data_IF_374207439369
#
_entry.id   IF_374207439369
#
_cell.length_a   1.000
_cell.length_b   1.000
_cell.length_c   1.000
_cell.angle_alpha   90.00
_cell.angle_beta   90.00
_cell.angle_gamma   90.00
#
_symmetry.space_group_name_H-M   'P 1'
#
loop_
_entity.id
_entity.type
_entity.pdbx_description
1 polymer ?
#
# COMPACT_ATOMS: atom_id res chain seq x y z
N UNK A 1 -50.64 -24.97 8.38
CA UNK A 1 -48.87 -25.65 8.60
C UNK A 1 -48.79 -24.15 8.88
N UNK A 2 -47.68 -24.27 9.67
CA UNK A 2 -47.06 -23.32 11.15
C UNK A 2 -45.53 -22.65 10.33
N UNK A 3 -46.53 -20.89 10.40
CA UNK A 3 -45.48 -19.90 10.06
C UNK A 3 -43.98 -20.06 11.24
N UNK A 4 -42.98 -20.24 10.67
CA UNK A 4 -41.88 -20.07 11.19
C UNK A 4 -41.11 -19.10 10.77
N UNK A 5 -40.39 -17.56 11.58
CA UNK A 5 -40.04 -16.67 10.89
C UNK A 5 -38.69 -17.52 11.02
N UNK A 6 -37.44 -17.16 9.74
CA UNK A 6 -36.51 -17.53 9.49
C UNK A 6 -34.95 -16.85 10.16
N UNK A 7 -34.38 -17.50 10.94
CA UNK A 7 -33.37 -17.03 12.05
C UNK A 7 -32.51 -15.89 10.61
N UNK A 8 -32.30 -14.87 11.04
CA UNK A 8 -31.44 -13.56 10.40
C UNK A 8 -29.97 -13.83 11.06
N UNK A 9 -29.27 -14.50 10.50
CA UNK A 9 -27.80 -14.38 11.45
C UNK A 9 -26.83 -12.95 11.63
N UNK A 10 -27.07 -12.12 12.15
CA UNK A 10 -26.14 -11.11 12.35
C UNK A 10 -25.32 -11.28 12.21
N UNK A 11 -24.00 -11.41 11.38
CA UNK A 11 -22.26 -11.74 11.96
C UNK A 11 -21.80 -9.77 12.09
N UNK A 12 -22.30 -9.99 13.17
CA UNK A 12 -21.73 -8.08 13.97
C UNK A 12 -20.33 -8.18 13.99
N UNK A 13 -19.23 -8.08 13.36
CA UNK A 13 -17.95 -8.20 13.39
C UNK A 13 -17.56 -6.64 13.87
N UNK A 14 -17.53 -7.23 16.06
CA UNK A 14 -16.79 -6.21 15.85
C UNK A 14 -15.46 -5.61 15.76
N UNK A 15 -15.52 -4.24 15.35
CA UNK A 15 -14.06 -4.03 15.28
C UNK A 15 -13.24 -3.60 16.49
N UNK A 16 -11.84 -4.45 17.04
CA UNK A 16 -11.13 -4.02 18.08
C UNK A 16 -10.60 -2.73 18.07
N UNK A 17 -10.40 -2.03 19.30
CA UNK A 17 -10.33 -0.29 19.05
C UNK A 17 -8.64 -0.29 19.09
N UNK A 18 -7.96 0.67 17.78
CA UNK A 18 -7.01 0.76 17.55
C UNK A 18 -6.25 1.41 19.06
N UNK A 19 -5.53 0.74 19.28
CA UNK A 19 -4.52 1.51 20.22
C UNK A 19 -3.31 2.54 19.71
N UNK A 20 -3.84 3.75 19.74
CA UNK A 20 -2.71 4.40 19.39
C UNK A 20 -1.82 4.97 20.62
N UNK A 21 -0.19 4.77 20.08
CA UNK A 21 0.62 4.78 20.78
C UNK A 21 0.65 6.54 22.00
N UNK A 22 0.57 6.12 23.36
CA UNK A 22 0.72 7.49 24.02
C UNK A 22 2.17 7.77 23.88
N UNK A 23 2.50 8.88 23.46
CA UNK A 23 3.31 9.84 23.75
C UNK A 23 2.49 11.05 24.26
N UNK A 24 2.84 10.74 26.05
CA UNK A 24 2.62 11.75 26.82
C UNK A 24 4.07 12.55 26.93
N UNK A 25 4.10 13.81 26.19
CA UNK A 25 5.14 15.07 26.66
C UNK A 25 4.80 15.74 27.69
N UNK A 26 5.89 15.89 28.76
CA UNK A 26 5.25 16.34 29.94
C UNK A 26 4.79 18.00 29.51
N UNK A 27 3.86 18.53 30.79
CA UNK A 27 3.51 19.32 30.59
C UNK A 27 4.29 20.69 32.02
N UNK A 28 5.02 21.53 31.79
CA UNK A 28 5.72 22.34 32.76
C UNK A 28 5.05 23.62 32.24
N UNK A 29 3.99 24.41 32.87
CA UNK A 29 3.56 25.25 32.61
C UNK A 29 3.94 26.85 32.99
N UNK A 30 3.77 27.75 32.03
CA UNK A 30 2.86 28.48 32.73
C UNK A 30 2.33 30.05 32.20
N UNK A 31 1.28 30.20 32.95
CA UNK A 31 0.76 31.24 31.81
C UNK A 31 0.77 32.50 32.15
N UNK A 32 1.12 33.58 31.63
CA UNK A 32 0.84 35.16 31.29
C UNK A 32 1.39 35.48 29.80
N UNK A 33 0.84 36.15 29.24
CA UNK A 33 0.89 37.75 29.04
C UNK A 33 -0.19 37.75 27.30
N UNK A 34 -0.90 38.64 27.95
CA UNK A 34 -1.52 39.45 26.37
C UNK A 34 -1.01 39.94 25.44
N UNK A 35 -1.39 40.03 24.05
CA UNK A 35 -1.28 41.14 23.03
C UNK A 35 -1.81 40.37 21.85
N UNK A 36 -2.88 40.73 21.25
CA UNK A 36 -3.68 41.71 20.24
C UNK A 36 -2.60 41.64 18.97
N UNK A 37 -3.05 41.40 18.08
CA UNK A 37 -3.91 41.85 16.81
C UNK A 37 -2.70 42.59 15.71
N UNK A 38 -2.01 41.86 15.19
CA UNK A 38 -1.87 43.03 13.36
C UNK A 38 -1.89 41.49 12.66
N UNK A 39 -2.40 42.19 11.33
CA UNK A 39 -2.20 41.98 10.03
C UNK A 39 -0.94 42.34 9.30
N UNK A 40 -0.75 41.59 8.81
CA UNK A 40 0.71 41.96 7.76
C UNK A 40 0.12 42.12 6.47
N UNK A 41 0.84 43.42 5.66
CA UNK A 41 0.54 43.71 4.81
C UNK A 41 1.17 42.93 3.25
N UNK A 42 0.87 42.96 2.15
CA UNK A 42 1.55 42.32 0.90
C UNK A 42 3.26 42.75 0.72
N UNK A 43 3.62 41.98 -0.02
CA UNK A 43 5.15 42.22 -0.32
C UNK A 43 4.99 42.42 -1.88
N UNK A 44 5.24 43.47 -2.43
CA UNK A 44 5.42 43.73 -3.92
C UNK A 44 7.09 42.80 -4.06
N UNK A 45 6.66 42.02 -5.38
CA UNK A 45 8.24 41.48 -6.22
C UNK A 45 8.21 42.50 -7.45
N UNK A 46 9.12 42.95 -6.99
CA UNK A 46 10.31 44.17 -8.11
C UNK A 46 10.87 42.98 -9.17
N UNK A 47 10.75 43.34 -10.47
CA UNK A 47 11.50 42.49 -11.48
C UNK A 47 13.35 43.67 -11.56
N UNK A 48 13.87 42.53 -12.15
CA UNK A 48 15.25 43.26 -12.92
C UNK A 48 16.38 42.78 -11.87
N UNK A 49 17.60 42.17 -12.07
CA UNK A 49 18.54 42.52 -13.27
C UNK A 49 18.73 41.19 -13.53
N UNK A 50 19.24 40.99 -14.83
CA UNK A 50 19.86 40.02 -15.63
C UNK A 50 21.70 40.37 -15.61
N UNK A 51 22.42 39.26 -15.14
CA UNK A 51 23.71 39.08 -15.80
C UNK A 51 23.98 37.88 -16.38
N UNK A 52 25.04 37.75 -17.63
CA UNK A 52 25.23 36.65 -18.20
C UNK A 52 26.35 35.34 -17.98
N UNK A 53 26.12 34.79 -18.85
CA UNK A 53 27.39 33.55 -19.70
C UNK A 53 27.67 32.74 -19.22
N UNK A 54 27.98 31.63 -19.54
CA UNK A 54 28.78 30.38 -19.64
C UNK A 54 27.92 29.92 -20.41
N UNK A 55 28.85 29.48 -21.58
CA UNK A 55 28.44 28.82 -23.14
C UNK A 55 28.98 27.03 -22.85
N UNK A 56 27.89 26.47 -23.77
CA UNK A 56 28.37 25.56 -24.65
C UNK A 56 29.11 24.29 -23.95
N UNK A 57 29.11 22.97 -24.28
CA UNK A 57 28.33 22.48 -25.79
C UNK A 57 27.60 21.37 -25.75
N UNK A 58 26.62 21.28 -27.05
CA UNK A 58 25.26 20.76 -27.50
C UNK A 58 25.95 19.67 -28.30
N UNK A 59 26.12 18.30 -28.21
CA UNK A 59 25.45 17.33 -29.43
C UNK A 59 24.90 16.41 -28.70
N UNK A 60 23.54 15.34 -29.18
CA UNK A 60 23.32 14.57 -30.34
C UNK A 60 21.80 14.77 -30.87
N UNK A 61 21.36 14.35 -32.46
CA UNK A 61 20.19 14.73 -32.44
C UNK A 61 18.93 13.41 -32.15
N UNK A 62 18.07 13.94 -32.35
CA UNK A 62 16.60 12.94 -32.23
C UNK A 62 16.15 13.32 -33.83
N UNK A 63 16.03 11.98 -34.43
CA UNK A 63 15.27 11.54 -35.68
C UNK A 63 13.97 12.23 -35.64
N UNK A 64 13.75 13.09 -36.79
CA UNK A 64 12.40 13.38 -37.05
C UNK A 64 11.46 12.25 -37.50
N UNK A 65 10.31 12.02 -37.04
CA UNK A 65 8.91 11.49 -37.26
C UNK A 65 7.97 12.13 -37.59
N UNK A 66 8.14 12.55 -39.08
CA UNK A 66 6.86 13.59 -39.40
C UNK A 66 5.61 12.42 -39.36
N UNK A 67 4.60 13.06 -38.44
CA UNK A 67 3.38 12.55 -38.70
C UNK A 67 2.39 13.71 -38.61
N UNK A 68 2.01 14.47 -39.94
CA UNK A 68 1.21 14.92 -40.08
C UNK A 68 -0.26 14.74 -39.58
N UNK A 69 -0.55 15.28 -38.62
CA UNK A 69 -2.03 15.56 -37.88
C UNK A 69 -3.21 16.36 -38.85
N UNK A 70 -4.01 15.92 -40.01
CA UNK A 70 -4.96 16.77 -40.69
C UNK A 70 -5.84 17.11 -39.78
N UNK A 71 -6.94 18.28 -39.37
CA UNK A 71 -7.62 18.86 -38.98
C UNK A 71 -9.31 18.51 -39.29
N UNK A 72 -9.86 17.77 -37.86
CA UNK A 72 -11.28 17.54 -37.92
C UNK A 72 -11.84 17.75 -36.93
N UNK A 73 -12.47 18.53 -36.12
CA UNK A 73 -13.59 18.97 -35.20
C UNK A 73 -13.79 17.85 -33.95
N UNK A 74 -12.93 17.91 -32.40
CA UNK A 74 -13.31 17.55 -31.70
C UNK A 74 -13.63 18.64 -30.78
N UNK A 75 -14.32 19.73 -30.31
CA UNK A 75 -14.96 20.26 -29.27
C UNK A 75 -15.08 19.42 -27.72
N UNK A 76 -13.47 19.62 -27.40
CA UNK A 76 -13.25 19.20 -25.81
C UNK A 76 -14.25 21.07 -25.04
N UNK A 77 -15.05 20.96 -24.72
CA UNK A 77 -15.66 21.60 -23.45
C UNK A 77 -14.85 20.84 -22.31
N UNK A 78 -13.91 21.32 -21.74
CA UNK A 78 -13.81 21.33 -20.04
C UNK A 78 -12.54 22.16 -19.41
N UNK A 79 -12.32 23.46 -19.55
CA UNK A 79 -11.67 24.55 -18.45
C UNK A 79 -12.39 25.37 -17.78
N UNK A 80 -13.43 25.27 -16.84
CA UNK A 80 -14.50 26.24 -15.70
C UNK A 80 -14.03 25.99 -14.49
N UNK A 81 -13.67 26.50 -13.43
CA UNK A 81 -14.10 26.24 -12.48
C UNK A 81 -13.55 25.78 -11.63
N UNK A 82 -12.36 25.80 -10.61
CA UNK A 82 -12.55 25.43 -9.38
C UNK A 82 -12.42 26.24 -8.62
N UNK A 83 -13.83 26.74 -8.09
CA UNK A 83 -14.36 27.59 -6.97
C UNK A 83 -14.57 26.74 -5.76
N UNK A 84 -13.50 27.12 -4.76
CA UNK A 84 -13.89 27.35 -2.82
C UNK A 84 -14.50 26.12 -2.50
N UNK A 85 -13.75 24.85 -2.28
CA UNK A 85 -14.38 24.11 -1.38
C UNK A 85 -14.42 25.17 0.14
N UNK A 86 -15.74 25.65 0.88
CA UNK A 86 -16.25 25.53 1.70
C UNK A 86 -17.59 25.72 1.42
N UNK A 87 -18.78 24.63 2.51
CA UNK A 87 -20.14 24.51 2.60
C UNK A 87 -20.55 23.70 1.66
N UNK A 88 -20.60 22.26 1.95
CA UNK A 88 -22.09 21.65 1.81
C UNK A 88 -22.65 21.19 2.87
N UNK A 89 -23.60 21.51 3.95
CA UNK A 89 -24.52 21.38 4.63
C UNK A 89 -25.80 20.40 3.67
N UNK A 90 -26.07 19.27 4.73
CA UNK A 90 -27.19 18.69 4.01
C UNK A 90 -27.01 18.01 2.55
N UNK A 91 -27.55 16.90 2.36
CA UNK A 91 -27.99 16.24 1.30
C UNK A 91 -28.28 14.75 1.64
N UNK A 92 -29.03 14.90 2.68
CA UNK A 92 -30.09 13.28 2.76
C UNK A 92 -30.61 13.49 1.08
N UNK A 93 -30.20 12.53 0.40
CA UNK A 93 -31.07 11.44 -0.17
C UNK A 93 -30.61 10.14 -0.16
N UNK A 94 -31.51 9.24 0.20
CA UNK A 94 -30.91 7.57 -0.13
C UNK A 94 -30.22 7.41 -1.29
N UNK A 95 -29.22 7.00 -1.61
CA UNK A 95 -28.03 6.67 -2.26
C UNK A 95 -28.65 5.17 -2.79
N UNK A 96 -28.66 4.94 -4.01
CA UNK A 96 -29.20 4.21 -4.88
C UNK A 96 -28.40 2.56 -4.36
N UNK A 97 -28.74 1.72 -3.79
CA UNK A 97 -28.09 0.85 -3.31
C UNK A 97 -27.28 0.17 -4.71
N UNK A 98 -25.89 -0.37 -4.42
CA UNK A 98 -25.37 -0.50 -5.66
C UNK A 98 -25.22 -2.39 -5.36
N UNK A 99 -25.71 -2.89 -6.39
CA UNK A 99 -26.23 -4.54 -6.45
C UNK A 99 -24.97 -5.01 -7.46
N UNK A 100 -24.20 -6.04 -6.88
CA UNK A 100 -23.47 -6.70 -7.73
C UNK A 100 -23.34 -8.70 -7.93
N UNK A 101 -23.63 -8.87 -8.71
CA UNK A 101 -24.21 -10.27 -8.77
C UNK A 101 -22.25 -10.81 -8.68
N UNK A 102 -22.50 -11.90 -7.89
CA UNK A 102 -21.08 -12.63 -7.55
C UNK A 102 -21.32 -13.64 -8.35
N UNK A 103 -22.54 -14.70 -8.24
CA UNK A 103 -22.37 -16.02 -9.10
C UNK A 103 -24.03 -16.28 -9.13
N UNK A 104 -24.21 -17.39 -10.00
CA UNK A 104 -26.02 -17.92 -10.09
C UNK A 104 -26.14 -17.73 -9.03
N UNK A 105 -27.66 -16.86 -8.01
CA UNK A 105 -28.44 -17.81 -7.33
C UNK A 105 -27.78 -16.26 -6.13
N UNK A 106 -26.31 -16.13 -6.29
CA UNK A 106 -25.62 -14.59 -4.86
C UNK A 106 -25.60 -13.66 -5.37
N UNK A 107 -26.20 -13.01 -5.01
CA UNK A 107 -26.06 -10.92 -4.87
C UNK A 107 -25.57 -10.46 -3.44
N UNK A 108 -24.93 -9.55 -3.85
CA UNK A 108 -24.20 -8.49 -2.73
C UNK A 108 -24.81 -7.35 -3.26
N UNK A 109 -25.55 -6.84 -2.20
CA UNK A 109 -25.74 -5.45 -2.09
C UNK A 109 -25.23 -4.81 -1.25
N UNK A 110 -24.53 -3.61 -1.38
CA UNK A 110 -24.14 -2.93 -0.88
C UNK A 110 -24.08 -1.38 -0.40
N UNK A 111 -24.27 -0.54 0.41
CA UNK A 111 -25.16 0.77 1.37
C UNK A 111 -23.86 1.09 1.91
N UNK A 112 -23.51 2.46 2.14
CA UNK A 112 -22.55 3.24 2.62
C UNK A 112 -21.89 2.69 4.17
N UNK A 113 -23.19 1.96 4.89
CA UNK A 113 -23.03 1.77 6.41
C UNK A 113 -23.28 0.02 6.10
N UNK A 114 -23.79 -0.75 5.12
CA UNK A 114 -24.04 -2.23 5.23
C UNK A 114 -23.29 -3.20 4.01
N UNK A 115 -23.21 -4.15 4.44
CA UNK A 115 -22.52 -4.96 2.93
C UNK A 115 -23.96 -6.01 3.48
N UNK A 116 -24.80 -6.54 2.52
CA UNK A 116 -25.85 -8.01 2.71
C UNK A 116 -25.70 -8.69 1.17
N UNK A 117 -25.29 -9.94 2.24
CA UNK A 117 -25.47 -11.22 0.76
C UNK A 117 -26.91 -11.56 0.87
N UNK A 118 -27.13 -11.61 -0.24
CA UNK A 118 -28.39 -12.73 -0.20
C UNK A 118 -28.56 -13.53 -0.91
N UNK A 119 -28.80 -14.70 -0.68
CA UNK A 119 -29.13 -16.12 -1.21
C UNK A 119 -30.21 -15.45 -2.02
N UNK A 120 -30.93 -16.33 -3.23
CA UNK A 120 -31.71 -16.11 -4.15
C UNK A 120 -32.62 -17.62 -4.11
N UNK A 121 -32.86 -17.91 -2.80
CA UNK A 121 -33.17 -19.55 -3.01
C UNK A 121 -34.12 -19.89 -4.33
N UNK A 122 -35.12 -18.73 -5.07
CA UNK A 122 -35.69 -19.14 -5.99
C UNK A 122 -35.23 -19.81 -7.36
N UNK A 123 -33.84 -19.61 -7.55
CA UNK A 123 -32.85 -19.85 -8.67
C UNK A 123 -32.21 -21.13 -8.75
N UNK A 124 -32.38 -21.43 -7.16
CA UNK A 124 -31.62 -22.88 -6.63
C UNK A 124 -32.89 -23.81 -6.76
N UNK A 125 -33.57 -23.63 -7.41
CA UNK A 125 -34.91 -25.00 -6.94
C UNK A 125 -35.93 -24.61 -7.95
N UNK A 126 -35.60 -23.96 -9.59
CA UNK A 126 -36.34 -23.97 -10.65
C UNK A 126 -35.42 -24.66 -11.33
N UNK A 127 -36.10 -26.10 -11.13
CA UNK A 127 -35.46 -27.33 -12.16
C UNK A 127 -35.90 -26.57 -13.04
N UNK A 128 -34.56 -26.59 -14.44
CA UNK A 128 -35.05 -26.24 -16.03
C UNK A 128 -36.30 -27.58 -16.44
N UNK A 129 -37.50 -27.22 -16.48
CA UNK A 129 -38.33 -28.25 -17.58
C UNK A 129 -37.83 -27.64 -19.05
N UNK A 130 -36.93 -26.99 -19.75
CA UNK A 130 -36.63 -26.75 -20.82
C UNK A 130 -35.30 -27.21 -21.50
N UNK A 131 -35.40 -28.66 -21.24
CA UNK A 131 -34.43 -29.50 -22.34
C UNK A 131 -34.99 -30.78 -22.39
N UNK A 132 -36.30 -30.97 -22.96
CA UNK A 132 -36.81 -32.61 -23.66
C UNK A 132 -36.19 -32.21 -25.50
N UNK A 133 -35.28 -32.93 -25.76
CA UNK A 133 -35.11 -33.36 -27.15
C UNK A 133 -33.49 -32.89 -27.51
N UNK A 134 -32.99 -34.48 -27.08
CA UNK A 134 -32.01 -34.68 -28.10
C UNK A 134 -31.47 -36.28 -27.80
N UNK A 135 -31.90 -37.01 -28.17
CA UNK A 135 -31.20 -38.44 -28.28
C UNK A 135 -30.23 -38.81 -27.81
N UNK A 136 -30.78 -40.02 -27.17
CA UNK A 136 -30.66 -41.65 -27.90
C UNK A 136 -29.36 -41.98 -28.35
N UNK A 137 -28.17 -42.26 -27.34
CA UNK A 137 -27.41 -43.64 -27.94
C UNK A 137 -27.61 -44.67 -26.43
N UNK A 138 -27.61 -46.14 -27.07
CA UNK A 138 -28.46 -47.11 -25.97
C UNK A 138 -27.59 -48.43 -26.10
N UNK A 139 -26.76 -48.40 -25.03
CA UNK A 139 -26.36 -49.56 -24.87
C UNK A 139 -25.98 -50.04 -23.23
N UNK A 140 -27.07 -51.04 -22.23
CA UNK A 140 -27.67 -51.93 -22.94
C UNK A 140 -26.53 -53.32 -22.75
N UNK A 141 -26.76 -53.42 -21.12
CA UNK A 141 -26.09 -54.27 -20.83
C UNK A 141 -26.78 -54.86 -19.24
N UNK A 142 -27.84 -55.27 -18.69
CA UNK A 142 -28.57 -56.29 -17.93
C UNK A 142 -28.50 -57.69 -18.45
N UNK A 143 -27.87 -58.61 -17.62
CA UNK A 143 -28.28 -60.25 -17.56
C UNK A 143 -28.57 -60.88 -16.29
N UNK A 144 -29.30 -60.84 -15.70
CA UNK A 144 -30.48 -61.62 -15.01
C UNK A 144 -30.89 -63.21 -15.87
N UNK A 145 -30.46 -64.45 -15.45
CA UNK A 145 -30.60 -65.40 -15.59
C UNK A 145 -30.92 -66.11 -16.56
N UNK A 146 -30.72 -67.14 -16.29
CA UNK A 146 -31.31 -68.60 -16.51
C UNK A 146 -31.26 -68.66 -18.09
N UNK A 147 -31.14 -70.28 -18.67
CA UNK A 147 -31.55 -71.68 -19.32
C UNK A 147 -31.26 -73.13 -19.11
N UNK A 148 -32.36 -73.78 -18.13
CA UNK A 148 -32.33 -75.33 -18.25
C UNK A 148 -32.55 -75.55 -19.62
N UNK A 149 -32.29 -76.69 -20.43
CA UNK A 149 -32.34 -77.58 -21.27
C UNK A 149 -31.53 -78.71 -21.15
N UNK A 150 -31.34 -79.91 -20.95
CA UNK A 150 -32.79 -80.83 -20.93
C UNK A 150 -32.87 -81.94 -22.58
N UNK A 151 -32.53 -83.24 -22.87
CA UNK A 151 -33.17 -83.20 -24.31
C UNK A 151 -32.78 -83.00 -25.43
N UNK A 152 -31.99 -84.65 -25.99
CA UNK A 152 -32.66 -85.88 -26.87
C UNK A 152 -31.67 -86.94 -26.84
N UNK A 153 -31.53 -88.31 -26.10
CA UNK A 153 -31.77 -89.22 -26.91
C UNK A 153 -31.68 -89.44 -28.55
N UNK A 154 -31.09 -90.50 -29.22
CA UNK A 154 -31.83 -91.80 -29.64
C UNK A 154 -30.96 -92.76 -29.67
N UNK A 155 -30.96 -93.79 -28.68
CA UNK A 155 -31.20 -95.27 -29.14
C UNK A 155 -32.77 -95.31 -29.91
N UNK A 156 -32.86 -96.12 -30.92
CA UNK A 156 -32.65 -97.55 -30.81
C UNK A 156 -33.13 -98.13 -31.96
N UNK A 157 -32.36 -100.33 -31.88
CA UNK A 157 -33.14 -100.94 -32.55
C UNK A 157 -32.02 -100.85 -34.21
N UNK A 158 -32.07 -102.37 -34.33
CA UNK A 158 -32.61 -103.69 -34.70
C UNK A 158 -31.25 -104.19 -34.96
N UNK A 159 -31.41 -105.59 -34.37
CA UNK A 159 -32.58 -106.70 -34.98
C UNK A 159 -32.04 -108.10 -35.71
N UNK A 160 -32.39 -108.95 -35.15
CA UNK A 160 -32.69 -109.67 -35.83
C UNK A 160 -31.36 -111.39 -36.01
N UNK A 161 -30.71 -112.31 -35.55
CA UNK A 161 -31.95 -113.69 -35.32
C UNK A 161 -30.99 -114.56 -36.29
N UNK A 162 -30.84 -115.80 -35.13
CA UNK A 162 -31.26 -116.85 -35.45
C UNK A 162 -30.61 -118.29 -34.96
N UNK A 163 -30.95 -118.73 -33.82
CA UNK A 163 -32.17 -120.01 -34.17
C UNK A 163 -31.23 -120.66 -35.13
N UNK A 164 -31.15 -122.61 -34.07
CA UNK A 164 -31.50 -123.68 -34.42
C UNK A 164 -30.93 -124.78 -33.53
N UNK A 165 -31.72 -125.62 -33.18
CA UNK A 165 -31.49 -126.96 -32.69
C UNK A 165 -30.27 -127.13 -32.51
N UNK A 166 -29.97 -127.51 -30.98
CA UNK A 166 -31.13 -129.29 -30.19
C UNK A 166 -30.84 -130.77 -31.03
N UNK A 167 -30.70 -131.44 -30.53
CA UNK A 167 -30.54 -133.01 -30.88
C UNK A 167 -29.49 -133.54 -31.07
N UNK A 168 -29.00 -134.89 -31.26
CA UNK A 168 -29.50 -136.26 -29.91
C UNK A 168 -28.24 -136.74 -29.58
N UNK A 169 -28.00 -137.24 -28.32
CA UNK A 169 -28.93 -138.44 -27.81
C UNK A 169 -29.16 -139.82 -28.53
N UNK A 170 -28.05 -140.67 -28.37
CA UNK A 170 -28.12 -142.12 -28.87
C UNK A 170 -26.76 -142.78 -28.55
N UNK A 171 -25.88 -143.55 -27.34
CA UNK A 171 -26.38 -144.68 -26.55
C UNK A 171 -26.28 -145.89 -27.87
N UNK A 172 -25.83 -147.12 -27.26
CA UNK A 172 -25.34 -148.12 -27.13
C UNK A 172 -24.29 -148.52 -28.26
N UNK A 173 -23.68 -149.61 -28.20
CA UNK A 173 -23.66 -150.47 -28.05
C UNK A 173 -22.31 -151.30 -27.44
N UNK A 174 -22.20 -151.85 -26.25
CA UNK A 174 -21.26 -153.60 -25.60
C UNK A 174 -21.42 -154.13 -26.47
N UNK A 175 -20.31 -154.70 -26.55
CA UNK A 175 -20.47 -156.32 -27.01
C UNK A 175 -18.82 -157.21 -27.17
N UNK A 176 -17.99 -157.31 -25.86
CA UNK A 176 -17.25 -158.61 -25.57
C UNK A 176 -17.97 -159.42 -26.11
N UNK A 177 -17.37 -160.28 -27.21
CA UNK A 177 -18.21 -161.60 -27.45
C UNK A 177 -16.54 -162.54 -28.09
N UNK A 178 -16.19 -163.26 -27.94
CA UNK A 178 -15.64 -164.70 -28.03
C UNK A 178 -15.59 -165.52 -29.01
N UNK A 179 -14.72 -165.79 -29.63
CA UNK A 179 -14.65 -167.77 -30.25
C UNK A 179 -14.98 -167.40 -31.66
N UNK A 180 -13.68 -167.96 -32.61
CA UNK A 180 -13.10 -169.47 -32.97
C UNK A 180 -14.01 -169.11 -34.67
N UNK A 181 -13.04 -169.42 -35.64
CA UNK A 181 -12.64 -169.66 -36.75
C UNK A 181 -13.84 -169.94 -37.85
N UNK A 182 -13.16 -168.89 -38.89
CA UNK A 182 -13.35 -169.32 -40.18
C UNK A 182 -12.36 -168.55 -41.82
N UNK A 183 -11.88 -168.58 -42.09
CA UNK A 183 -11.11 -167.62 -43.08
C UNK A 183 -12.16 -166.91 -44.47
N UNK A 184 -11.77 -165.77 -44.78
CA UNK A 184 -12.28 -164.42 -45.09
C UNK A 184 -13.52 -164.70 -46.93
N UNK A 185 -14.50 -164.19 -46.57
CA UNK A 185 -15.00 -164.59 -47.83
C UNK A 185 -14.97 -162.64 -48.88
N UNK A 186 -14.56 -163.33 -49.82
CA UNK A 186 -14.14 -162.09 -51.03
C UNK A 186 -15.09 -160.71 -50.77
N UNK A 187 -16.58 -161.01 -50.57
CA UNK A 187 -17.18 -159.63 -50.05
C UNK A 187 -16.56 -159.01 -48.97
N UNK A 188 -16.26 -159.59 -48.11
CA UNK A 188 -15.70 -158.40 -46.90
C UNK A 188 -14.62 -157.99 -47.16
N UNK A 189 -13.68 -158.22 -48.48
CA UNK A 189 -12.88 -157.34 -48.79
C UNK A 189 -13.10 -156.19 -49.67
N UNK A 190 -14.19 -156.59 -50.86
CA UNK A 190 -14.88 -155.44 -51.57
C UNK A 190 -15.43 -154.39 -50.27
N UNK A 191 -16.49 -154.99 -49.52
CA UNK A 191 -16.61 -154.02 -47.92
C UNK A 191 -15.47 -153.32 -47.43
N UNK A 192 -14.32 -153.97 -46.96
CA UNK A 192 -13.57 -153.57 -46.45
C UNK A 192 -12.81 -152.01 -47.32
N UNK A 193 -12.44 -152.36 -48.96
CA UNK A 193 -12.09 -151.61 -49.87
C UNK A 193 -13.48 -150.49 -50.06
N UNK A 194 -14.71 -150.69 -50.33
CA UNK A 194 -15.81 -149.71 -50.40
C UNK A 194 -15.75 -148.89 -49.20
N UNK A 195 -15.60 -149.05 -47.75
CA UNK A 195 -15.21 -148.38 -46.41
C UNK A 195 -14.15 -147.52 -47.09
N UNK A 196 -13.05 -147.95 -47.11
CA UNK A 196 -11.80 -147.30 -47.31
C UNK A 196 -12.01 -146.13 -48.02
N UNK A 197 -12.74 -146.64 -49.77
CA UNK A 197 -12.92 -145.47 -50.83
C UNK A 197 -13.76 -144.38 -50.28
N UNK A 198 -14.85 -144.80 -49.09
CA UNK A 198 -15.81 -143.82 -48.57
C UNK A 198 -15.08 -143.09 -47.46
N UNK A 199 -14.36 -143.60 -46.45
CA UNK A 199 -13.51 -142.82 -45.76
C UNK A 199 -12.11 -141.84 -46.15
N UNK A 200 -11.93 -141.97 -47.58
CA UNK A 200 -10.83 -141.38 -48.15
C UNK A 200 -11.52 -140.32 -48.73
N UNK A 201 -12.81 -140.51 -49.43
CA UNK A 201 -13.58 -139.49 -49.40
C UNK A 201 -14.27 -138.53 -48.59
N UNK A 202 -14.74 -138.81 -47.34
CA UNK A 202 -14.93 -138.47 -46.25
C UNK A 202 -13.52 -137.29 -46.06
N UNK A 203 -11.90 -137.67 -46.16
CA UNK A 203 -11.28 -137.21 -46.04
C UNK A 203 -11.17 -136.11 -46.92
N UNK A 204 -11.48 -136.21 -48.31
CA UNK A 204 -11.09 -135.42 -48.80
C UNK A 204 -12.26 -134.26 -48.65
N UNK A 205 -13.73 -134.86 -48.64
CA UNK A 205 -14.66 -133.62 -48.94
C UNK A 205 -14.25 -132.91 -47.12
N UNK A 206 -13.89 -133.16 -45.88
CA UNK A 206 -13.72 -132.95 -44.37
C UNK A 206 -12.13 -131.63 -45.30
N UNK A 207 -11.59 -132.15 -45.70
CA UNK A 207 -10.43 -131.78 -46.37
C UNK A 207 -10.52 -130.26 -47.21
N UNK A 208 -11.87 -130.15 -47.97
CA UNK A 208 -11.70 -129.56 -49.36
C UNK A 208 -13.27 -128.10 -47.79
N UNK A 209 -13.68 -128.56 -47.08
CA UNK A 209 -14.13 -128.17 -46.03
C UNK A 209 -13.46 -127.34 -45.39
N UNK A 210 -12.49 -127.92 -44.86
CA UNK A 210 -11.34 -127.33 -44.28
C UNK A 210 -10.90 -126.15 -44.78
N UNK A 211 -10.31 -126.60 -45.81
CA UNK A 211 -9.95 -125.70 -47.15
C UNK A 211 -10.77 -124.15 -47.55
N UNK A 212 -12.36 -124.43 -47.36
CA UNK A 212 -12.88 -123.80 -48.14
C UNK A 212 -13.15 -122.87 -46.26
N UNK A 213 -13.71 -123.14 -45.18
CA UNK A 213 -13.56 -122.71 -43.76
C UNK A 213 -11.66 -121.82 -43.81
N UNK A 214 -11.26 -122.41 -44.28
CA UNK A 214 -9.78 -121.18 -43.91
C UNK A 214 -9.97 -120.63 -45.45
N UNK A 215 -10.28 -120.61 -45.70
CA UNK A 215 -10.10 -119.36 -47.18
C UNK A 215 -11.20 -118.47 -46.66
N UNK A 216 -12.35 -118.85 -45.89
CA UNK A 216 -13.36 -117.71 -45.63
C UNK A 216 -12.76 -116.76 -44.75
N UNK A 217 -11.92 -117.99 -43.53
CA UNK A 217 -11.49 -117.17 -42.54
C UNK A 217 -10.42 -116.23 -42.77
N UNK A 218 -9.85 -116.57 -43.82
CA UNK A 218 -8.58 -115.43 -44.46
C UNK A 218 -9.30 -114.34 -45.43
N UNK A 219 -10.51 -114.48 -46.02
CA UNK A 219 -11.02 -113.16 -46.33
C UNK A 219 -11.67 -112.71 -45.63
N UNK A 220 -12.00 -112.88 -44.64
CA UNK A 220 -12.72 -112.38 -43.00
C UNK A 220 -11.38 -111.55 -42.62
N UNK A 221 -10.23 -112.40 -42.10
CA UNK A 221 -9.26 -111.76 -41.92
C UNK A 221 -8.83 -110.34 -42.81
N UNK A 222 -8.29 -110.79 -43.93
CA UNK A 222 -8.41 -109.80 -45.15
C UNK A 222 -9.13 -108.22 -45.00
N UNK A 223 -10.62 -108.48 -44.86
CA UNK A 223 -10.91 -107.48 -44.87
C UNK A 223 -11.25 -106.80 -43.59
N UNK A 224 -11.20 -107.60 -42.52
CA UNK A 224 -10.55 -106.66 -40.92
C UNK A 224 -9.39 -105.78 -40.85
N UNK A 225 -8.64 -106.60 -41.74
CA UNK A 225 -7.39 -105.78 -41.57
C UNK A 225 -7.59 -104.38 -42.48
N UNK A 226 -8.36 -104.48 -43.75
CA UNK A 226 -8.35 -103.50 -44.67
C UNK A 226 -8.71 -102.62 -43.87
N UNK A 227 -10.48 -103.11 -42.82
CA UNK A 227 -11.11 -102.06 -42.33
C UNK A 227 -10.34 -101.18 -40.92
N UNK A 228 -9.38 -102.04 -40.21
CA UNK A 228 -8.24 -101.61 -39.67
C UNK A 228 -7.72 -100.51 -40.15
N UNK A 229 -6.88 -101.05 -41.55
CA UNK A 229 -6.33 -99.78 -41.96
C UNK A 229 -6.99 -98.74 -42.31
N UNK A 230 -8.28 -98.68 -42.72
CA UNK A 230 -8.89 -97.30 -42.98
C UNK A 230 -9.62 -97.30 -41.44
N UNK A 231 -9.22 -97.13 -40.53
CA UNK A 231 -10.26 -96.64 -39.78
C UNK A 231 -8.72 -96.09 -39.10
N UNK A 232 -7.14 -96.43 -39.13
CA UNK A 232 -6.26 -96.18 -38.58
C UNK A 232 -5.62 -94.85 -39.63
N UNK A 233 -5.85 -95.01 -41.34
CA UNK A 233 -5.15 -93.74 -42.05
C UNK A 233 -6.83 -92.50 -41.40
N UNK A 234 -8.10 -92.92 -40.69
CA UNK A 234 -9.19 -91.81 -40.66
C UNK A 234 -8.49 -91.50 -39.06
N UNK A 235 -8.25 -92.31 -38.52
CA UNK A 235 -7.44 -91.84 -37.17
C UNK A 235 -5.89 -90.56 -37.20
N UNK A 236 -5.13 -90.94 -38.13
CA UNK A 236 -4.46 -90.07 -38.67
C UNK A 236 -5.05 -88.70 -39.03
N UNK A 237 -5.58 -89.01 -40.17
CA UNK A 237 -6.35 -87.87 -41.03
C UNK A 237 -7.25 -86.88 -39.90
N UNK A 238 -8.20 -87.50 -38.86
CA UNK A 238 -8.78 -86.28 -37.69
C UNK A 238 -7.55 -85.72 -36.97
N UNK A 239 -6.64 -86.47 -36.52
CA UNK A 239 -5.40 -86.21 -36.00
C UNK A 239 -4.74 -85.10 -36.16
N UNK A 240 -4.46 -85.34 -37.91
CA UNK A 240 -3.81 -83.74 -38.85
C UNK A 240 -4.76 -83.18 -38.41
N UNK A 241 -5.75 -82.96 -38.68
CA UNK A 241 -6.73 -81.97 -38.85
C UNK A 241 -6.92 -80.91 -37.60
N UNK A 242 -7.23 -81.87 -36.47
CA UNK A 242 -7.13 -81.26 -34.97
C UNK A 242 -6.04 -80.81 -34.43
N UNK A 243 -5.09 -80.92 -34.95
CA UNK A 243 -3.18 -80.68 -35.01
C UNK A 243 -3.02 -78.83 -35.95
N UNK A 244 -3.67 -78.95 -36.84
CA UNK A 244 -3.72 -77.81 -37.35
C UNK A 244 -5.02 -76.93 -37.36
N UNK A 245 -6.00 -77.15 -36.87
CA UNK A 245 -7.07 -76.39 -35.98
C UNK A 245 -6.18 -76.05 -35.15
N UNK A 246 -5.47 -76.25 -34.26
CA UNK A 246 -4.75 -76.57 -32.58
C UNK A 246 -3.89 -75.28 -33.10
N UNK A 247 -2.95 -75.43 -34.32
CA UNK A 247 -1.60 -74.59 -34.28
C UNK A 247 -2.85 -72.99 -35.13
N UNK A 248 -3.49 -72.95 -35.92
CA UNK A 248 -4.39 -72.23 -36.30
C UNK A 248 -4.76 -71.45 -35.17
N UNK A 249 -5.24 -71.81 -34.17
CA UNK A 249 -6.21 -71.22 -32.94
C UNK A 249 -4.67 -70.63 -32.12
N UNK A 250 -3.56 -71.43 -32.20
CA UNK A 250 -2.73 -70.57 -31.22
C UNK A 250 -1.45 -69.14 -31.92
N UNK A 251 -1.82 -69.83 -33.21
CA UNK A 251 -1.35 -68.52 -33.75
C UNK A 251 -2.18 -67.35 -33.75
N UNK A 252 -3.18 -67.63 -33.97
CA UNK A 252 -4.71 -66.72 -33.72
C UNK A 252 -4.23 -66.07 -32.06
N UNK A 253 -4.02 -66.84 -30.89
CA UNK A 253 -3.81 -66.23 -29.58
C UNK A 253 -3.03 -65.55 -29.65
N UNK A 254 -1.44 -66.05 -30.10
CA UNK A 254 -0.15 -65.10 -30.17
C UNK A 254 -0.51 -63.84 -31.18
N UNK A 255 -1.26 -63.93 -32.36
CA UNK A 255 -1.50 -62.59 -32.85
C UNK A 255 -2.39 -61.84 -31.76
N UNK A 256 -3.44 -62.09 -31.09
CA UNK A 256 -3.92 -61.75 -30.12
C UNK A 256 -2.82 -60.85 -29.20
N UNK A 257 -2.40 -61.78 -28.82
CA UNK A 257 -1.56 -61.25 -27.51
C UNK A 257 -0.59 -60.22 -27.90
N UNK A 258 0.21 -60.67 -28.94
CA UNK A 258 0.40 -59.04 -29.56
C UNK A 258 0.00 -58.26 -29.96
N UNK A 259 -1.29 -57.77 -30.27
CA UNK A 259 -2.10 -56.77 -30.40
C UNK A 259 -2.26 -56.39 -28.85
N UNK A 260 -2.00 -57.26 -27.87
CA UNK A 260 -2.64 -56.41 -26.75
C UNK A 260 -1.17 -55.75 -26.17
N UNK A 261 0.00 -56.45 -26.44
CA UNK A 261 1.33 -55.84 -25.88
C UNK A 261 1.64 -54.57 -26.89
N UNK A 262 1.17 -54.46 -28.20
CA UNK A 262 1.31 -52.93 -28.73
C UNK A 262 0.08 -52.14 -27.87
N UNK A 263 -0.76 -52.45 -27.87
CA UNK A 263 -1.64 -51.82 -27.10
C UNK A 263 -1.73 -50.91 -26.29
N UNK A 264 -0.70 -51.65 -24.81
CA UNK A 264 -0.21 -51.56 -23.76
C UNK A 264 1.32 -50.55 -24.00
N UNK A 265 2.10 -50.68 -25.07
CA UNK A 265 3.14 -50.24 -25.34
C UNK A 265 3.04 -48.79 -25.72
N UNK A 266 1.68 -48.45 -26.63
CA UNK A 266 1.48 -47.14 -27.00
C UNK A 266 0.72 -46.52 -25.80
N UNK A 267 -0.34 -47.07 -25.17
CA UNK A 267 -0.49 -46.62 -24.01
C UNK A 267 0.44 -45.94 -22.70
N UNK A 268 1.59 -46.51 -22.47
CA UNK A 268 2.75 -46.33 -21.57
C UNK A 268 3.20 -44.96 -22.09
N UNK A 269 3.71 -45.17 -23.78
CA UNK A 269 4.05 -44.08 -24.69
C UNK A 269 3.33 -42.85 -24.06
N UNK A 270 1.80 -42.91 -24.56
CA UNK A 270 0.95 -41.83 -24.29
C UNK A 270 1.02 -41.29 -23.15
N UNK A 271 1.15 -41.93 -21.58
CA UNK A 271 1.32 -41.66 -20.47
C UNK A 271 2.18 -40.81 -20.11
N UNK A 272 3.48 -41.53 -20.89
CA UNK A 272 4.94 -40.85 -20.70
C UNK A 272 4.80 -39.69 -21.57
N UNK A 273 4.01 -39.25 -22.43
CA UNK A 273 4.04 -37.84 -23.01
C UNK A 273 3.42 -37.03 -22.68
N UNK A 274 1.97 -37.78 -21.99
CA UNK A 274 1.29 -36.68 -20.98
C UNK A 274 2.24 -36.40 -19.49
N UNK A 275 2.73 -37.32 -19.14
CA UNK A 275 4.06 -36.97 -17.66
C UNK A 275 4.32 -36.15 -18.26
N UNK A 276 5.60 -35.87 -19.00
CA UNK A 276 6.51 -35.13 -19.70
C UNK A 276 5.57 -33.43 -20.10
N UNK A 277 4.53 -33.45 -20.95
CA UNK A 277 3.93 -32.67 -20.83
C UNK A 277 3.59 -31.69 -20.18
N UNK A 278 2.88 -32.45 -18.50
CA UNK A 278 2.32 -32.31 -17.44
C UNK A 278 3.78 -31.94 -16.69
N UNK A 279 4.78 -31.92 -16.75
CA UNK A 279 6.37 -31.29 -16.23
C UNK A 279 6.85 -30.34 -16.94
N UNK A 280 6.71 -30.05 -18.46
CA UNK A 280 7.07 -29.02 -18.65
C UNK A 280 6.06 -27.63 -18.72
N UNK A 281 4.86 -27.77 -18.32
CA UNK A 281 3.91 -26.46 -18.13
C UNK A 281 4.25 -26.56 -16.64
N UNK A 282 4.46 -27.49 -15.87
CA UNK A 282 4.56 -27.17 -14.43
C UNK A 282 6.14 -26.36 -14.24
N UNK A 283 7.32 -26.78 -15.09
CA UNK A 283 8.36 -25.72 -14.88
C UNK A 283 8.14 -24.60 -15.80
N UNK A 284 7.40 -24.36 -16.66
CA UNK A 284 7.08 -23.24 -17.22
C UNK A 284 6.49 -22.34 -16.29
N UNK A 285 5.22 -22.76 -15.45
CA UNK A 285 4.74 -22.03 -14.57
C UNK A 285 5.12 -21.17 -13.38
N UNK A 286 6.43 -22.24 -12.87
CA UNK A 286 6.94 -22.06 -11.64
C UNK A 286 8.25 -21.15 -12.07
N UNK A 287 8.79 -21.14 -13.48
CA UNK A 287 9.74 -20.16 -14.15
C UNK A 287 9.35 -18.83 -14.15
N UNK A 288 7.61 -18.81 -15.11
CA UNK A 288 7.06 -17.66 -15.08
C UNK A 288 6.82 -16.91 -13.92
N UNK A 289 6.35 -17.55 -12.64
CA UNK A 289 6.09 -17.22 -10.85
C UNK A 289 7.41 -16.75 -10.79
N UNK A 290 8.71 -17.67 -10.81
CA UNK A 290 9.69 -16.65 -10.05
C UNK A 290 10.24 -15.69 -11.02
N UNK A 291 10.23 -15.35 -12.22
CA UNK A 291 10.60 -14.02 -12.88
C UNK A 291 9.78 -13.00 -12.44
N UNK A 292 8.31 -13.13 -11.90
CA UNK A 292 7.28 -12.34 -11.41
C UNK A 292 7.64 -11.67 -10.18
N UNK A 293 8.15 -12.64 -9.42
CA UNK A 293 8.99 -12.39 -7.89
C UNK A 293 10.15 -11.71 -8.15
N UNK A 294 11.17 -12.56 -8.92
CA UNK A 294 12.18 -11.29 -8.95
C UNK A 294 11.83 -10.21 -9.62
N UNK A 295 11.01 -9.63 -10.16
CA UNK A 295 10.60 -8.36 -10.69
C UNK A 295 10.22 -7.38 -9.85
N UNK A 296 9.26 -7.92 -9.06
CA UNK A 296 8.56 -7.50 -7.82
C UNK A 296 9.32 -7.12 -6.83
N UNK A 297 10.48 -7.57 -6.46
CA UNK A 297 11.32 -7.40 -5.33
C UNK A 297 12.88 -6.79 -6.22
N UNK A 298 12.88 -6.64 -7.05
CA UNK A 298 13.59 -5.64 -7.89
C UNK A 298 13.19 -4.26 -8.05
N UNK A 299 11.55 -4.09 -8.21
CA UNK A 299 10.64 -2.83 -8.40
C UNK A 299 10.50 -2.85 -6.67
N UNK A 300 10.51 -3.58 -5.22
CA UNK A 300 10.63 -2.89 -4.42
C UNK A 300 11.52 -2.38 -3.82
N UNK A 301 13.01 -3.12 -4.36
CA UNK A 301 14.05 -2.41 -3.95
C UNK A 301 14.18 -1.16 -4.60
N UNK A 302 13.97 -0.99 -5.57
CA UNK A 302 14.36 0.24 -6.37
C UNK A 302 13.48 1.30 -5.59
N UNK A 303 12.01 0.92 -5.34
CA UNK A 303 11.47 2.02 -4.42
C UNK A 303 11.85 2.71 -3.53
N UNK A 304 12.38 1.62 -2.32
CA UNK A 304 12.87 1.65 -1.27
C UNK A 304 14.56 2.56 -1.50
N UNK A 305 14.92 2.73 -2.29
CA UNK A 305 16.20 3.09 -2.83
C UNK A 305 15.84 4.74 -3.25
N UNK A 306 14.48 4.62 -3.66
CA UNK A 306 14.14 6.14 -4.53
C UNK A 306 13.68 6.94 -3.19
N UNK A 307 12.99 6.12 -2.05
CA UNK A 307 12.03 6.74 -0.75
C UNK A 307 13.48 7.06 -0.05
N UNK A 308 14.36 6.31 0.51
CA UNK A 308 15.04 6.91 1.21
C UNK A 308 16.51 7.87 0.87
N UNK A 309 16.49 7.85 -0.78
CA UNK A 309 17.30 8.94 -1.08
C UNK A 309 16.26 10.48 -1.38
N UNK A 310 14.98 10.17 -1.66
CA UNK A 310 14.07 11.80 -0.87
C UNK A 310 14.43 11.95 0.53
N UNK A 311 14.49 10.67 1.57
CA UNK A 311 14.55 10.69 3.42
C UNK A 311 16.06 11.67 3.27
N UNK A 312 16.70 11.12 2.18
CA UNK A 312 18.32 12.00 2.78
C UNK A 312 18.46 12.87 2.39
N UNK A 313 17.42 13.73 1.53
CA UNK A 313 17.22 15.10 0.58
C UNK A 313 16.96 15.97 1.75
N UNK A 314 15.38 15.65 2.18
CA UNK A 314 15.19 16.34 3.29
C UNK A 314 15.55 16.34 4.68
N UNK A 315 16.48 15.82 5.15
CA UNK A 315 17.66 15.74 5.95
C UNK A 315 18.31 16.90 5.80
N UNK A 316 19.35 16.51 4.54
CA UNK A 316 19.90 17.89 4.10
C UNK A 316 19.69 19.15 3.87
N UNK A 317 18.13 18.94 3.66
CA UNK A 317 17.44 20.59 3.62
C UNK A 317 17.20 21.11 4.65
N UNK A 318 16.95 20.34 5.74
CA UNK A 318 16.72 20.98 7.11
C UNK A 318 17.75 21.20 7.99
N UNK A 319 19.04 20.40 7.50
CA UNK A 319 20.43 20.63 8.22
C UNK A 319 20.93 21.75 7.44
N UNK A 320 20.44 22.43 6.04
CA UNK A 320 20.88 23.70 5.52
C UNK A 320 20.48 24.71 5.97
N UNK A 321 19.02 24.65 6.14
CA UNK A 321 17.72 25.50 6.84
C UNK A 321 18.04 26.02 8.54
N UNK A 322 18.55 25.18 9.30
CA UNK A 322 18.92 24.93 10.44
C UNK A 322 20.09 25.91 10.23
N UNK A 323 21.33 25.55 9.41
CA UNK A 323 22.45 26.35 9.08
C UNK A 323 22.28 27.88 8.89
N UNK A 324 21.80 28.17 8.20
CA UNK A 324 21.31 29.28 7.79
C UNK A 324 20.62 30.47 9.07
N UNK A 325 19.83 29.84 10.07
CA UNK A 325 19.25 30.24 10.68
C UNK A 325 20.49 30.33 12.14
N UNK A 326 21.22 29.66 12.21
CA UNK A 326 21.83 29.64 13.31
C UNK A 326 23.25 30.89 12.38
N UNK A 327 23.25 30.94 11.52
CA UNK A 327 24.74 32.48 10.73
C UNK A 327 23.31 33.49 11.28
N UNK A 328 21.82 33.45 10.68
CA UNK A 328 21.33 34.78 11.15
C UNK A 328 21.42 34.86 12.55
N UNK A 329 21.35 34.16 13.22
CA UNK A 329 21.34 34.27 14.44
C UNK A 329 22.91 34.99 15.35
N UNK A 330 23.57 34.47 14.85
CA UNK A 330 24.97 34.69 14.86
C UNK A 330 25.32 36.08 14.39
N UNK A 331 24.79 36.41 13.53
CA UNK A 331 24.91 37.93 12.67
C UNK A 331 24.09 38.98 13.49
N UNK A 332 22.67 39.08 14.05
CA UNK A 332 21.99 39.32 14.84
C UNK A 332 23.12 39.88 16.52
N UNK A 333 23.81 38.42 16.92
CA UNK A 333 24.75 38.32 18.07
C UNK A 333 25.42 39.54 17.93
N UNK A 334 26.12 39.41 16.41
CA UNK A 334 27.63 40.38 16.65
C UNK A 334 26.79 42.03 16.66
N UNK A 335 25.60 42.33 15.89
CA UNK A 335 24.77 43.48 15.83
C UNK A 335 24.80 43.97 17.01
N UNK A 336 24.04 43.51 18.11
CA UNK A 336 24.23 42.94 19.37
C UNK A 336 25.08 43.66 20.18
N UNK A 337 25.96 43.31 20.04
CA UNK A 337 27.27 43.19 20.21
C UNK A 337 27.88 44.53 20.05
N UNK A 338 27.93 44.96 19.11
CA UNK A 338 28.32 46.31 18.31
C UNK A 338 27.54 47.45 19.12
N UNK A 339 26.28 46.90 18.65
CA UNK A 339 25.66 47.93 19.54
C UNK A 339 25.34 48.53 20.84
N UNK A 340 25.60 47.49 21.71
CA UNK A 340 26.59 47.37 23.05
C UNK A 340 28.08 48.24 23.48
N UNK A 341 28.52 48.57 22.35
CA UNK A 341 30.14 48.99 22.50
C UNK A 341 30.00 50.21 21.66
N UNK A 342 28.24 50.95 20.97
CA UNK A 342 28.40 51.75 20.37
C UNK A 342 27.99 52.76 21.90
N UNK A 343 26.76 52.35 22.23
CA UNK A 343 26.33 52.33 23.24
C UNK A 343 27.07 53.06 25.18
N UNK A 344 28.20 51.90 24.96
CA UNK A 344 29.10 52.32 25.95
C UNK A 344 29.86 53.35 25.65
N UNK A 345 30.07 53.78 24.21
CA UNK A 345 30.95 54.68 23.92
C UNK A 345 30.34 56.41 24.52
N UNK A 346 29.24 56.13 24.17
CA UNK A 346 28.00 57.05 24.12
C UNK A 346 27.76 57.53 25.36
N UNK A 347 27.54 56.51 26.29
CA UNK A 347 27.56 56.46 28.40
C UNK A 347 29.08 57.39 28.37
N UNK A 348 30.07 57.50 28.07
CA UNK A 348 31.46 57.68 28.29
C UNK A 348 31.30 58.74 27.94
N UNK A 349 31.37 59.29 27.00
CA UNK A 349 30.99 60.74 26.02
C UNK A 349 30.15 61.66 26.93
N UNK A 350 28.84 61.20 27.25
CA UNK A 350 27.57 61.74 27.92
C UNK A 350 28.57 62.52 29.60
N UNK A 351 29.37 61.09 30.24
CA UNK A 351 29.96 61.03 31.23
C UNK A 351 31.29 62.12 31.45
N UNK A 352 31.71 62.68 30.26
CA UNK A 352 32.12 63.60 30.29
C UNK A 352 31.82 64.66 30.11
N UNK A 353 31.11 64.91 28.70
CA UNK A 353 29.89 66.37 29.20
C UNK A 353 28.85 66.43 30.21
N UNK A 354 29.09 65.52 30.80
CA UNK A 354 28.59 65.69 32.41
C UNK A 354 29.30 66.82 32.87
N UNK A 355 30.82 66.07 33.11
CA UNK A 355 31.83 66.50 34.04
C UNK A 355 32.15 67.70 33.98
N UNK A 356 31.94 68.13 32.45
CA UNK A 356 32.47 69.52 31.87
C UNK A 356 31.19 70.15 32.39
N UNK A 357 30.02 70.04 32.00
CA UNK A 357 29.11 70.92 32.64
C UNK A 357 29.25 71.74 33.92
N UNK A 358 29.25 70.36 34.85
CA UNK A 358 29.89 70.80 36.31
C UNK A 358 30.80 71.87 36.74
N UNK A 359 31.79 71.49 35.60
CA UNK A 359 33.38 72.49 35.88
C UNK A 359 32.56 73.61 35.53
N UNK A 360 31.95 73.72 34.41
CA UNK A 360 31.31 75.32 33.94
C UNK A 360 30.08 75.68 35.05
N UNK A 361 29.67 74.92 35.78
CA UNK A 361 28.39 76.00 36.65
C UNK A 361 29.44 76.01 37.36
N UNK A 362 30.23 75.86 37.90
CA UNK A 362 31.50 75.54 38.97
C UNK A 362 32.20 77.22 38.74
N UNK A 363 32.70 77.22 37.52
CA UNK A 363 33.25 78.46 37.07
C UNK A 363 32.00 79.62 37.01
N UNK A 364 30.85 79.25 36.15
CA UNK A 364 30.03 80.56 36.17
C UNK A 364 29.92 81.36 37.64
N UNK A 365 29.51 79.92 39.00
CA UNK A 365 29.33 80.21 40.18
C UNK A 365 30.46 81.33 40.93
N UNK A 366 31.91 80.94 40.35
CA UNK A 366 32.61 81.86 40.98
C UNK A 366 32.82 83.12 40.37
N UNK A 367 32.33 83.22 38.99
CA UNK A 367 32.31 84.20 38.15
C UNK A 367 31.17 85.54 38.98
N UNK A 368 29.85 84.60 39.16
CA UNK A 368 28.84 85.58 39.64
C UNK A 368 29.10 85.88 41.17
N UNK A 369 29.96 84.80 41.97
CA UNK A 369 29.83 85.89 43.07
C UNK A 369 31.31 86.30 43.35
N UNK A 370 32.37 86.54 42.28
CA UNK A 370 33.00 87.88 41.80
C UNK A 370 32.29 89.38 41.51
N UNK A 371 31.59 88.85 40.63
CA UNK A 371 30.21 89.70 40.37
C UNK A 371 29.54 91.02 41.18
N UNK A 372 29.03 89.50 41.73
CA UNK A 372 28.37 90.43 43.08
C UNK A 372 29.18 91.25 44.05
N UNK A 373 30.53 90.46 44.53
CA UNK A 373 31.65 91.33 45.12
C UNK A 373 31.69 92.74 44.60
N UNK A 374 32.09 92.74 43.80
CA UNK A 374 32.38 93.97 42.47
C UNK A 374 31.00 95.19 42.91
N UNK A 375 30.05 94.41 42.62
CA UNK A 375 28.67 95.20 42.81
C UNK A 375 28.37 96.07 43.91
N UNK A 376 28.45 94.93 44.88
CA UNK A 376 28.80 95.71 46.33
C UNK A 376 30.05 96.43 46.74
N UNK A 377 31.39 96.12 46.02
CA UNK A 377 32.23 97.31 46.41
C UNK A 377 31.75 98.77 45.71
N UNK A 378 31.18 98.47 44.50
CA UNK A 378 30.71 99.71 43.93
C UNK A 378 29.63 100.51 44.35
N UNK A 379 28.53 99.84 44.98
CA UNK A 379 27.56 100.16 45.45
C UNK A 379 28.26 101.27 47.16
N UNK A 380 29.25 100.40 47.93
CA UNK A 380 29.53 101.01 49.20
C UNK A 380 30.46 101.93 48.48
N UNK A 381 30.76 102.11 47.75
CA UNK A 381 32.12 103.62 46.79
C UNK A 381 31.00 104.73 46.52
N UNK A 382 29.79 103.98 45.78
CA UNK A 382 28.40 105.10 45.51
C UNK A 382 28.28 105.84 47.16
N UNK A 383 27.31 104.87 48.00
CA UNK A 383 27.01 105.31 48.82
C UNK A 383 28.21 106.38 49.68
N UNK A 384 29.52 106.03 49.93
CA UNK A 384 30.88 106.82 50.61
C UNK A 384 31.05 108.42 49.47
N UNK A 385 31.12 108.15 47.72
CA UNK A 385 31.08 109.72 47.29
C UNK A 385 29.66 110.31 47.50
N UNK A 386 28.01 109.31 47.83
CA UNK A 386 27.21 110.66 48.18
C UNK A 386 27.44 111.16 49.94
N UNK A 387 28.05 110.85 50.48
CA UNK A 387 28.62 111.48 51.62
C UNK A 387 29.63 112.00 51.92
N UNK A 388 30.16 111.96 50.62
CA UNK A 388 30.85 113.05 50.57
C UNK A 388 30.68 114.55 49.99
N UNK A 389 29.60 114.23 49.21
CA UNK A 389 28.54 115.34 48.68
C UNK A 389 27.99 115.59 49.21
N UNK A 390 27.31 115.22 50.06
CA UNK A 390 26.28 115.90 51.23
C UNK A 390 27.55 116.48 52.81
N UNK A 391 28.31 115.98 52.29
CA UNK A 391 29.30 116.50 53.44
C UNK A 391 29.82 118.02 52.65
N UNK A 392 30.08 118.09 51.70
CA UNK A 392 30.75 119.47 50.70
C UNK A 392 29.40 120.24 50.64
N UNK A 393 27.95 119.63 50.40
CA UNK A 393 26.62 120.66 50.54
C UNK A 393 26.84 121.21 51.65
N UNK A 394 26.78 120.44 52.89
CA UNK A 394 26.40 120.86 54.24
C UNK A 394 27.62 121.98 54.56
N UNK A 395 28.90 122.27 53.98
CA UNK A 395 30.10 122.89 54.06
C UNK A 395 29.69 124.24 53.52
N UNK A 396 29.66 123.84 52.02
CA UNK A 396 28.86 124.97 51.26
C UNK A 396 27.76 125.68 51.84
N UNK A 397 27.15 125.44 52.67
CA UNK A 397 25.46 125.50 52.97
C UNK A 397 26.03 126.82 54.76
N UNK A 398 26.88 125.89 55.47
CA UNK A 398 27.45 127.08 56.40
C UNK A 398 28.38 127.93 56.04
N UNK A 399 29.06 127.89 55.09
CA UNK A 399 29.78 129.48 54.88
C UNK A 399 29.00 130.02 53.60
N UNK A 400 27.79 129.60 53.25
CA UNK A 400 26.39 130.16 52.62
C UNK A 400 25.70 131.34 54.10
N UNK A 401 25.16 130.48 54.98
CA UNK A 401 24.86 130.96 56.00
C UNK A 401 26.00 131.78 57.15
N UNK A 402 26.86 131.98 56.99
CA UNK A 402 27.95 132.34 57.52
C UNK A 402 27.95 133.91 56.97
N UNK A 403 27.77 133.76 55.22
CA UNK A 403 27.80 135.14 54.66
C UNK A 403 26.62 135.95 54.84
N UNK A 404 25.55 134.89 54.90
CA UNK A 404 24.22 135.36 54.81
C UNK A 404 24.23 135.94 56.61
N UNK A 405 24.60 135.43 57.35
CA UNK A 405 24.34 136.31 58.70
C UNK A 405 25.08 137.27 58.68
N UNK A 406 26.65 137.09 58.27
CA UNK A 406 27.51 138.98 58.05
C UNK A 406 26.56 139.51 57.41
N UNK A 407 25.99 139.51 56.42
CA UNK A 407 25.29 140.70 55.67
C UNK A 407 24.66 140.99 56.47
N UNK A 408 23.51 140.03 57.16
CA UNK A 408 21.99 140.37 57.93
C UNK A 408 22.64 141.48 59.27
N UNK A 409 23.51 141.02 59.73
CA UNK A 409 24.68 141.75 60.82
C UNK A 409 24.76 143.07 60.33
N UNK A 410 25.55 143.15 59.00
CA UNK A 410 25.89 144.47 58.40
C UNK A 410 24.69 145.49 58.07
N UNK A 411 23.74 144.75 57.88
CA UNK A 411 22.38 145.87 57.58
C UNK A 411 21.55 145.85 58.74
N UNK A 412 21.47 145.13 60.03
CA UNK A 412 21.00 145.72 60.84
C UNK A 412 21.88 146.96 61.73
N UNK A 413 23.41 146.82 62.14
CA UNK A 413 24.21 147.85 62.19
C UNK A 413 24.09 149.00 61.57
N UNK A 414 23.52 148.98 59.87
CA UNK A 414 23.24 149.87 59.09
C UNK A 414 21.99 150.61 59.28
N UNK A 415 21.26 149.69 59.71
CA UNK A 415 19.62 150.28 60.11
C UNK A 415 20.11 150.82 61.91
N UNK A 416 20.51 150.18 62.68
CA UNK A 416 20.46 150.88 64.27
C UNK A 416 21.63 152.61 63.53
N UNK A 417 22.77 152.63 62.78
CA UNK A 417 23.33 153.81 62.47
C UNK A 417 22.53 154.64 62.31
N UNK A 418 21.59 154.46 60.72
CA UNK A 418 20.66 155.28 60.28
C UNK A 418 19.75 155.91 61.72
N UNK A 419 19.25 154.71 62.52
CA UNK A 419 18.35 155.04 63.90
C UNK A 419 19.03 155.63 64.71
N UNK A 420 20.38 155.88 64.44
CA UNK A 420 21.05 156.80 65.79
C UNK A 420 21.18 157.98 64.94
N UNK A 421 21.74 158.12 63.97
CA UNK A 421 21.74 159.47 63.18
C UNK A 421 20.30 159.97 62.88
N UNK A 422 19.29 159.44 62.67
CA UNK A 422 17.52 160.00 62.68
C UNK A 422 17.57 160.72 64.03
N UNK A 423 17.91 160.01 65.49
CA UNK A 423 18.27 160.75 66.48
C UNK A 423 18.77 161.34 66.97
N UNK A 424 20.17 161.40 66.50
CA UNK A 424 20.91 162.46 66.58
C UNK A 424 20.71 164.02 65.75
N UNK A 425 19.88 163.51 64.84
CA UNK A 425 19.29 164.73 63.74
C UNK A 425 18.20 165.21 64.59
N UNK A 426 17.58 164.37 65.68
CA UNK A 426 16.39 165.54 66.16
C UNK A 426 16.97 165.94 67.42
N UNK A 427 17.83 165.39 68.18
CA UNK A 427 18.57 166.40 69.39
C UNK A 427 18.82 166.98 68.88
N UNK A 428 19.70 167.13 67.83
CA UNK A 428 20.25 168.55 67.21
C UNK A 428 18.92 170.01 66.45
N UNK A 429 17.60 169.18 66.24
CA UNK A 429 16.36 169.72 65.83
C UNK A 429 15.93 170.30 67.08
N UNK A 430 16.01 169.26 68.35
CA UNK A 430 15.40 170.07 69.72
C UNK A 430 16.37 171.20 70.51
N UNK A 431 17.48 170.84 70.19
CA UNK A 431 18.57 171.71 70.57
C UNK A 431 18.66 173.41 69.52
N UNK A 432 18.34 173.28 68.03
CA UNK A 432 17.96 174.69 67.36
C UNK A 432 16.52 175.22 68.04
N UNK A 433 15.09 174.10 68.26
CA UNK A 433 14.41 174.59 68.95
C UNK A 433 14.35 175.47 70.11
N UNK A 434 15.00 175.07 70.81
CA UNK A 434 15.82 175.52 72.15
C UNK A 434 15.89 176.57 71.48
N UNK A 435 16.91 176.80 70.53
CA UNK A 435 17.73 178.16 70.47
C UNK A 435 16.73 179.17 69.83
N UNK A 436 15.82 178.87 69.40
CA UNK A 436 14.54 179.36 68.34
C UNK A 436 13.54 180.30 69.94
N UNK A 437 13.42 179.41 70.89
CA UNK A 437 12.78 179.91 71.82
C UNK A 437 13.81 180.67 72.75
N UNK A 438 14.81 180.31 72.80
CA UNK A 438 15.58 181.92 73.44
C UNK A 438 15.57 183.21 72.91
N UNK A 439 15.41 182.60 70.94
CA UNK A 439 15.80 183.91 70.54
C UNK A 439 14.51 184.71 70.37
N UNK A 440 13.30 183.98 70.19
CA UNK A 440 12.29 184.19 70.22
C UNK A 440 11.45 185.43 71.60
N UNK A 441 12.07 184.85 73.15
CA UNK A 441 11.83 185.34 74.29
C UNK A 441 12.41 187.25 74.41
N UNK A 442 13.46 187.12 73.20
CA UNK A 442 14.02 188.62 73.60
C UNK A 442 13.70 189.57 72.66
N UNK A 443 12.23 189.44 71.93
CA UNK A 443 11.65 190.85 71.19
C UNK A 443 10.19 190.96 71.69
N UNK A 444 9.63 191.21 72.43
CA UNK A 444 8.54 191.36 73.05
C UNK A 444 8.36 191.92 74.83
N UNK A 445 9.29 192.83 74.89
CA UNK A 445 8.33 194.22 75.53
C UNK A 445 9.71 195.50 75.60
N UNK A 446 9.90 196.20 74.74
CA UNK A 446 9.46 197.11 74.86
C UNK A 446 8.25 198.17 73.97
#
# INVERSE_FOLDING_TARGET
MSDTPLETICITGSRPPFKKPAWVIGQVGDETSRSRVQTAPGRTRNEDERSPRYARPKSTPSRQLDVSFNNAAARCFRFSQVHSAKRRKSLEGEAPMSTVVLSPGYVLSRSKEKINVTIKTDDFFTENQSSRHRKNLKCGLSDDSLVNLHHQNPSPLSSLHDENASTSKLSTFSSDVNKRTKPPDEKDIKISQLQQQINDLIMFLEEERLNHKSNIRKTAENHHRHIEKIHEEHHEHIGSIEQDHEDEINKMKESFDRRETVASEMDYKWQRRENELKHEHKMSTEEALGQQRKELIHEKNKELDGLNKEHQRQIETIVEQHGKEIDRLMEKFAECVQDSENLKKVLTEMQVMTKENASLKEKLKSTSDKLRKTTVELEDKKVKLAGYEEHFAEKVAEVDNKYSNRIHGLMSDNTDLRRHYVKKCEEVIRLQSHRDIQENTLCKTV
#
